data_IF_138453017173
#
_entry.id   IF_138453017173
#
_cell.length_a   1.000
_cell.length_b   1.000
_cell.length_c   1.000
_cell.angle_alpha   90.00
_cell.angle_beta   90.00
_cell.angle_gamma   90.00
#
_symmetry.space_group_name_H-M   'P 1'
#
loop_
_entity.id
_entity.type
_entity.pdbx_description
1 polymer ?
#
# COMPACT_ATOMS: atom_id res chain seq x y z
N UNK A 1 -35.10 0.86 -3.30
CA UNK A 1 -33.63 1.43 -3.70
C UNK A 1 -33.28 2.66 -2.55
N UNK A 2 -32.52 2.38 -1.56
CA UNK A 2 -32.30 3.23 -0.12
C UNK A 2 -31.17 3.07 0.50
N UNK A 3 -30.01 3.60 -0.44
CA UNK A 3 -28.82 3.28 0.24
C UNK A 3 -29.19 5.03 0.69
N UNK A 4 -29.21 5.00 2.12
CA UNK A 4 -28.73 6.52 3.01
C UNK A 4 -27.24 6.12 3.33
N UNK A 5 -26.67 7.38 2.95
CA UNK A 5 -25.19 7.72 3.49
C UNK A 5 -25.22 7.57 4.94
N UNK A 6 -24.39 6.78 6.10
CA UNK A 6 -24.19 6.48 7.00
C UNK A 6 -24.00 8.17 8.07
N UNK A 7 -25.20 7.64 9.12
CA UNK A 7 -25.69 9.10 10.03
C UNK A 7 -24.00 10.05 9.96
N UNK A 8 -23.06 9.02 10.42
CA UNK A 8 -22.02 9.91 10.56
C UNK A 8 -21.24 10.87 9.64
N UNK A 9 -21.71 10.95 8.29
CA UNK A 9 -21.27 11.81 7.38
C UNK A 9 -22.73 12.75 7.45
N UNK A 10 -23.77 12.84 8.42
CA UNK A 10 -24.91 14.29 7.86
C UNK A 10 -24.22 15.11 8.80
N UNK A 11 -24.11 16.69 7.85
CA UNK A 11 -23.63 17.48 8.37
C UNK A 11 -24.50 18.51 9.54
N UNK A 12 -25.75 17.99 9.87
CA UNK A 12 -26.52 18.54 11.00
C UNK A 12 -26.27 17.85 12.41
N UNK A 13 -25.45 16.86 11.82
CA UNK A 13 -25.14 16.44 13.55
C UNK A 13 -23.80 16.55 14.39
N UNK A 14 -22.74 16.89 13.04
CA UNK A 14 -21.42 16.62 13.47
C UNK A 14 -20.60 18.09 13.31
N UNK A 15 -20.96 19.13 13.99
CA UNK A 15 -20.60 20.40 13.57
C UNK A 15 -18.70 20.90 12.69
N UNK A 16 -18.05 20.57 13.96
CA UNK A 16 -16.34 20.77 13.36
C UNK A 16 -15.71 19.75 13.85
N UNK A 17 -16.43 18.44 13.53
CA UNK A 17 -15.44 17.07 14.41
C UNK A 17 -14.65 16.23 13.20
N UNK A 18 -15.12 17.30 11.69
CA UNK A 18 -14.38 16.72 10.49
C UNK A 18 -13.10 16.58 10.07
N UNK A 19 -12.44 17.53 11.04
CA UNK A 19 -11.23 18.09 10.55
C UNK A 19 -10.19 16.61 10.98
N UNK A 20 -10.15 16.27 12.12
CA UNK A 20 -9.40 14.77 12.54
C UNK A 20 -9.96 13.49 11.89
N UNK A 21 -11.02 13.24 11.21
CA UNK A 21 -11.01 12.12 10.23
C UNK A 21 -11.02 12.65 9.01
N UNK A 22 -10.59 14.15 8.37
CA UNK A 22 -10.26 14.01 7.28
C UNK A 22 -8.45 14.50 7.50
N UNK A 23 -7.85 14.61 8.51
CA UNK A 23 -6.79 14.09 8.49
C UNK A 23 -6.40 12.76 8.47
N UNK A 24 -7.11 11.76 9.60
CA UNK A 24 -6.55 11.01 9.38
C UNK A 24 -6.90 10.03 7.57
N UNK A 25 -7.95 10.21 6.92
CA UNK A 25 -8.22 9.66 5.57
C UNK A 25 -7.23 10.39 4.93
N UNK A 26 -6.11 11.49 4.94
CA UNK A 26 -5.63 11.92 4.15
C UNK A 26 -4.18 11.16 4.23
N UNK A 27 -3.62 11.20 5.48
CA UNK A 27 -2.52 10.24 6.26
C UNK A 27 -2.91 8.45 5.08
N UNK A 28 -3.92 7.85 5.53
CA UNK A 28 -3.79 6.95 5.26
C UNK A 28 -4.16 6.68 3.81
N UNK A 29 -4.65 7.52 3.18
CA UNK A 29 -4.55 7.31 1.61
C UNK A 29 -3.51 7.42 0.92
N UNK A 30 -2.07 8.51 1.39
CA UNK A 30 -1.10 8.35 1.23
C UNK A 30 -0.38 7.66 1.57
N UNK A 31 -0.82 6.68 2.63
CA UNK A 31 -0.05 5.56 2.76
C UNK A 31 -0.11 4.50 1.91
N UNK A 32 -1.80 4.09 1.30
CA UNK A 32 -2.03 3.39 0.08
C UNK A 32 -0.95 3.60 -1.04
N UNK A 33 -1.32 4.98 -1.06
CA UNK A 33 -0.53 5.45 -2.48
C UNK A 33 1.16 4.96 -2.36
N UNK A 34 1.69 5.27 -1.42
CA UNK A 34 3.06 4.76 -1.12
C UNK A 34 3.40 3.03 -1.44
N UNK A 35 2.47 2.60 -0.91
CA UNK A 35 2.03 1.04 -0.90
C UNK A 35 1.93 0.64 -2.44
N UNK A 36 1.29 1.51 -2.88
CA UNK A 36 0.84 1.20 -4.48
C UNK A 36 2.40 1.42 -5.34
N UNK A 37 3.10 2.02 -5.32
CA UNK A 37 4.32 2.98 -5.71
C UNK A 37 5.10 1.58 -5.43
N UNK A 38 5.41 1.19 -4.32
CA UNK A 38 6.21 0.63 -3.79
C UNK A 38 5.60 -0.89 -4.22
N UNK A 39 4.55 -1.57 -4.99
CA UNK A 39 3.77 -2.83 -5.56
C UNK A 39 4.36 -3.13 -7.05
N UNK A 40 4.49 -1.39 -7.89
CA UNK A 40 4.83 -1.20 -8.73
C UNK A 40 5.89 -1.64 -9.26
N UNK A 41 7.13 -0.38 -8.41
CA UNK A 41 8.28 -0.69 -8.67
C UNK A 41 8.75 -1.85 -8.37
N UNK A 42 8.36 -2.91 -7.71
CA UNK A 42 8.12 -4.42 -7.22
C UNK A 42 8.08 -5.17 -9.00
N UNK A 43 7.10 -4.86 -9.01
CA UNK A 43 6.50 -5.58 -10.19
C UNK A 43 7.46 -5.23 -11.60
N UNK A 44 8.12 -4.38 -11.37
CA UNK A 44 8.93 -4.06 -12.72
C UNK A 44 9.98 -4.60 -12.56
N UNK A 45 11.07 -4.24 -11.27
CA UNK A 45 12.28 -5.16 -11.11
C UNK A 45 11.67 -6.54 -11.42
N UNK A 46 11.00 -7.24 -10.83
CA UNK A 46 10.97 -8.87 -10.42
C UNK A 46 11.00 -8.98 -12.72
N UNK A 47 10.02 -8.06 -13.25
CA UNK A 47 10.13 -8.17 -14.59
C UNK A 47 11.62 -8.27 -15.95
N UNK A 48 12.44 -6.94 -15.17
CA UNK A 48 13.56 -7.05 -15.79
C UNK A 48 14.76 -7.71 -15.15
N UNK A 49 14.55 -8.44 -13.92
CA UNK A 49 15.98 -9.07 -14.01
C UNK A 49 15.07 -11.05 -14.21
N UNK A 50 13.60 -11.10 -13.76
CA UNK A 50 13.02 -12.10 -14.06
C UNK A 50 13.32 -13.07 -13.59
N UNK A 51 13.01 -12.77 -12.19
CA UNK A 51 12.70 -13.30 -10.65
C UNK A 51 11.85 -14.28 -10.32
N UNK A 52 11.80 -15.62 -10.12
CA UNK A 52 10.24 -16.43 -9.95
C UNK A 52 10.16 -15.70 -8.42
N UNK A 53 9.30 -14.72 -7.63
CA UNK A 53 8.89 -14.18 -7.13
C UNK A 53 7.69 -13.56 -7.74
N UNK A 54 6.50 -14.11 -6.46
CA UNK A 54 5.43 -13.78 -6.54
C UNK A 54 4.80 -12.76 -5.51
N UNK A 55 4.24 -12.13 -4.96
CA UNK A 55 3.33 -11.35 -4.23
C UNK A 55 2.69 -12.44 -3.01
N UNK A 56 2.59 -12.37 -1.71
CA UNK A 56 2.19 -13.24 -1.06
C UNK A 56 1.10 -12.30 -0.63
N UNK A 57 0.78 -11.56 0.11
CA UNK A 57 0.23 -10.87 0.98
C UNK A 57 0.99 -9.45 1.18
N UNK A 58 0.12 -8.53 0.81
CA UNK A 58 0.41 -7.00 1.40
C UNK A 58 -0.45 -6.66 2.53
N UNK A 59 -0.22 -6.04 3.94
CA UNK A 59 -0.40 -6.04 5.20
C UNK A 59 -0.44 -4.74 5.55
N UNK A 60 -0.98 -3.22 5.59
CA UNK A 60 -0.51 -2.15 5.91
C UNK A 60 0.47 -1.93 5.45
N UNK A 61 1.99 -2.20 5.99
CA UNK A 61 3.37 -1.58 5.95
C UNK A 61 4.23 -2.81 5.67
N UNK A 62 3.54 -3.96 5.83
CA UNK A 62 4.51 -5.06 5.32
C UNK A 62 4.18 -5.94 3.92
N UNK A 63 4.96 -5.82 3.07
CA UNK A 63 4.51 -6.56 1.99
C UNK A 63 5.52 -7.66 1.84
N UNK A 64 5.03 -9.18 1.32
CA UNK A 64 5.67 -10.33 2.22
C UNK A 64 6.01 -10.93 0.37
N UNK A 65 6.93 -11.62 0.00
CA UNK A 65 7.07 -12.28 -1.38
C UNK A 65 7.72 -13.73 -1.55
N UNK A 66 6.87 -14.69 -2.00
CA UNK A 66 7.46 -15.65 -2.39
C UNK A 66 8.29 -16.29 -3.42
N UNK A 67 10.03 -15.75 -3.08
CA UNK A 67 10.40 -16.39 -3.91
C UNK A 67 11.41 -18.02 -3.64
N UNK A 68 12.03 -18.70 -4.75
CA UNK A 68 12.62 -19.77 -4.43
C UNK A 68 14.25 -19.42 -3.78
N UNK A 69 14.94 -20.57 -2.89
CA UNK A 69 15.76 -19.82 -1.89
C UNK A 69 16.54 -19.63 -2.90
N UNK A 70 17.38 -20.10 -4.01
CA UNK A 70 18.34 -19.18 -4.56
C UNK A 70 18.20 -17.95 -5.08
N UNK A 71 17.02 -17.37 -5.24
CA UNK A 71 16.95 -15.77 -5.51
C UNK A 71 16.59 -14.67 -4.32
N UNK A 72 16.83 -15.43 -3.16
CA UNK A 72 16.39 -14.69 -1.80
C UNK A 72 17.37 -13.75 -1.85
N UNK A 73 19.05 -13.62 -2.19
CA UNK A 73 19.43 -12.26 -1.90
C UNK A 73 19.31 -11.15 -3.13
N UNK A 74 18.93 -11.17 -4.41
CA UNK A 74 18.52 -10.94 -5.27
C UNK A 74 17.26 -9.98 -4.97
N UNK A 75 16.07 -10.02 -4.48
CA UNK A 75 14.75 -9.97 -4.25
C UNK A 75 15.26 -9.51 -2.64
N UNK A 76 15.98 -9.67 -1.95
CA UNK A 76 16.16 -8.90 -0.51
C UNK A 76 16.71 -7.48 -1.13
N UNK A 77 18.14 -7.49 -2.20
CA UNK A 77 18.54 -6.44 -2.78
C UNK A 77 17.22 -5.23 -3.65
N UNK A 78 16.32 -5.99 -4.09
CA UNK A 78 15.48 -5.80 -5.07
C UNK A 78 14.59 -4.86 -3.83
N UNK A 79 14.16 -5.71 -2.38
CA UNK A 79 12.78 -4.99 -1.93
C UNK A 79 14.21 -3.50 -1.36
N UNK A 80 15.48 -4.00 -0.88
CA UNK A 80 15.96 -2.09 -0.49
C UNK A 80 16.01 -1.56 -1.34
N UNK A 81 16.57 -1.66 -2.57
CA UNK A 81 16.30 -0.56 -3.79
C UNK A 81 15.12 -0.09 -3.69
N UNK A 82 14.02 -0.71 -3.82
CA UNK A 82 12.69 -0.10 -4.50
C UNK A 82 12.37 0.90 -2.75
N UNK A 83 12.91 0.75 -1.24
CA UNK A 83 12.68 1.84 -0.65
C UNK A 83 13.09 2.69 -0.60
N UNK A 84 14.35 3.21 -1.26
CA UNK A 84 15.76 3.95 -1.72
C UNK A 84 15.03 4.53 -2.81
N UNK A 85 14.67 4.25 -3.98
CA UNK A 85 14.37 4.93 -4.79
C UNK A 85 13.16 5.25 -5.19
N UNK A 86 11.95 6.08 -3.89
CA UNK A 86 10.77 6.50 -3.63
C UNK A 86 10.83 7.49 -2.91
#
# INVERSE_FOLDING_TARGET
MGAQITRALVPAVVKNDFLPSRINWVVQSSAVDYLHCLLVCMAWLIKLYKLPARLCISIHDEVRYLCDSRCSDQMALALQVRVIAC
#
